data_IF_846330605087
#
_entry.id   IF_846330605087
#
_cell.length_a   1.000
_cell.length_b   1.000
_cell.length_c   1.000
_cell.angle_alpha   90.00
_cell.angle_beta   90.00
_cell.angle_gamma   90.00
#
_symmetry.space_group_name_H-M   'P 1'
#
loop_
_entity.id
_entity.type
_entity.pdbx_description
1 polymer ?
#
# COMPACT_ATOMS: atom_id res chain seq x y z
N UNK A 1 1.46 -4.89 -6.05
CA UNK A 1 2.94 -4.73 -5.88
C UNK A 1 3.76 -5.13 -6.18
N UNK A 2 4.16 -5.93 -4.79
CA UNK A 2 5.29 -7.10 -4.54
C UNK A 2 5.30 -8.05 -6.21
N UNK A 3 3.88 -8.76 -6.41
CA UNK A 3 4.08 -9.53 -7.30
C UNK A 3 4.51 -8.89 -8.74
N UNK A 4 3.69 -7.78 -9.17
CA UNK A 4 4.05 -6.82 -9.95
C UNK A 4 5.81 -6.34 -10.32
N UNK A 5 6.70 -6.13 -9.31
CA UNK A 5 7.84 -6.08 -8.99
C UNK A 5 8.71 -7.14 -9.75
N UNK A 6 8.14 -8.41 -9.45
CA UNK A 6 8.82 -9.45 -9.70
C UNK A 6 8.01 -10.61 -10.95
N UNK A 7 7.13 -9.78 -11.68
CA UNK A 7 6.31 -10.42 -12.93
C UNK A 7 7.63 -11.38 -13.90
N UNK A 8 8.92 -10.40 -13.90
CA UNK A 8 9.64 -10.88 -14.76
C UNK A 8 10.77 -11.83 -14.13
N UNK A 9 10.91 -11.86 -12.68
CA UNK A 9 11.59 -13.02 -11.61
C UNK A 9 11.95 -14.51 -12.74
N UNK A 10 13.21 -15.13 -12.79
CA UNK A 10 13.05 -16.12 -12.51
C UNK A 10 12.20 -17.14 -11.87
N UNK A 11 10.82 -17.98 -12.93
CA UNK A 11 10.53 -18.98 -11.92
C UNK A 11 11.60 -20.74 -11.50
N UNK A 12 11.52 -20.89 -10.29
CA UNK A 12 12.30 -22.08 -10.23
C UNK A 12 11.46 -23.44 -10.81
N UNK A 13 12.12 -24.23 -11.55
CA UNK A 13 11.33 -25.42 -11.65
C UNK A 13 11.05 -26.26 -10.16
N UNK A 14 10.36 -27.27 -10.96
CA UNK A 14 9.22 -27.96 -9.80
C UNK A 14 10.55 -29.14 -9.45
N UNK A 15 11.56 -29.81 -10.59
CA UNK A 15 12.74 -30.19 -9.92
C UNK A 15 13.50 -29.88 -9.37
N UNK A 16 13.99 -28.32 -9.76
CA UNK A 16 14.84 -27.81 -8.79
C UNK A 16 14.68 -27.45 -7.39
N UNK A 17 13.89 -27.89 -7.50
CA UNK A 17 13.30 -27.58 -5.31
C UNK A 17 14.19 -28.80 -5.06
N UNK A 18 14.70 -28.56 -3.56
CA UNK A 18 15.28 -29.56 -2.41
C UNK A 18 14.62 -29.45 -1.37
N UNK A 19 14.23 -30.46 -1.12
CA UNK A 19 12.70 -31.45 0.25
C UNK A 19 13.79 -32.18 0.27
N UNK A 20 13.63 -32.90 1.76
CA UNK A 20 14.18 -34.02 2.29
C UNK A 20 12.73 -35.89 1.69
N UNK A 21 13.38 -36.34 1.61
CA UNK A 21 12.37 -37.57 0.97
C UNK A 21 11.01 -37.54 1.95
N UNK A 22 10.90 -37.61 2.88
CA UNK A 22 9.65 -37.83 3.57
C UNK A 22 8.70 -36.48 3.43
N UNK A 23 9.12 -35.79 3.07
CA UNK A 23 8.45 -34.16 2.45
C UNK A 23 8.09 -33.99 1.06
N UNK A 24 8.53 -34.75 0.30
CA UNK A 24 8.27 -34.60 -1.21
C UNK A 24 6.19 -34.89 -1.18
N UNK A 25 5.82 -35.01 -0.90
CA UNK A 25 4.01 -34.46 -0.89
C UNK A 25 4.07 -33.06 -1.03
N UNK A 26 4.76 -32.62 -0.20
CA UNK A 26 4.71 -30.51 0.02
C UNK A 26 5.30 -30.09 -1.28
N UNK A 27 6.38 -30.60 -2.33
CA UNK A 27 6.91 -30.03 -2.99
C UNK A 27 5.48 -29.39 -4.30
N UNK A 28 4.65 -29.83 -4.73
CA UNK A 28 3.49 -29.83 -5.31
C UNK A 28 3.29 -28.54 -4.99
N UNK A 29 2.80 -28.23 -3.90
CA UNK A 29 2.08 -26.86 -3.08
C UNK A 29 3.23 -25.66 -2.92
N UNK A 30 4.41 -26.16 -2.44
CA UNK A 30 5.42 -25.38 -2.62
C UNK A 30 5.22 -24.53 -4.08
N UNK A 31 5.75 -25.24 -5.18
CA UNK A 31 5.66 -25.16 -6.13
C UNK A 31 4.96 -24.08 -6.54
N UNK A 32 3.88 -24.60 -6.53
CA UNK A 32 2.54 -23.35 -7.06
C UNK A 32 2.85 -22.29 -5.77
N UNK A 33 3.05 -22.22 -4.68
CA UNK A 33 3.26 -21.05 -4.19
C UNK A 33 4.36 -19.97 -4.78
N UNK A 34 5.77 -20.84 -5.17
CA UNK A 34 6.52 -20.00 -5.65
C UNK A 34 6.31 -19.86 -7.55
N UNK A 35 5.46 -20.28 -7.99
CA UNK A 35 4.99 -19.84 -9.40
C UNK A 35 4.13 -18.51 -9.37
N UNK A 36 3.53 -18.84 -8.30
CA UNK A 36 2.84 -17.40 -8.08
C UNK A 36 3.71 -16.45 -7.30
N UNK A 37 4.59 -16.41 -6.75
CA UNK A 37 5.39 -15.55 -6.17
C UNK A 37 7.15 -15.98 -6.06
N UNK A 38 7.69 -16.04 -7.19
CA UNK A 38 8.84 -16.58 -7.05
C UNK A 38 9.90 -15.81 -5.96
N UNK A 39 10.08 -14.62 -5.31
CA UNK A 39 10.61 -14.41 -4.44
C UNK A 39 10.58 -14.63 -2.47
N UNK A 40 9.49 -15.64 -2.52
CA UNK A 40 9.34 -15.98 -1.19
C UNK A 40 10.18 -17.13 -0.91
N UNK A 41 10.84 -16.72 0.83
CA UNK A 41 11.95 -17.57 1.06
C UNK A 41 10.60 -18.65 2.69
N UNK A 42 9.92 -17.78 2.42
CA UNK A 42 8.92 -18.56 3.98
C UNK A 42 7.66 -18.50 3.33
N UNK A 43 6.80 -20.03 3.51
CA UNK A 43 5.87 -20.59 2.78
C UNK A 43 4.69 -21.28 3.36
N UNK A 44 3.60 -20.60 4.13
CA UNK A 44 2.62 -21.45 5.04
C UNK A 44 1.95 -22.51 4.41
N UNK A 45 1.62 -23.67 4.63
CA UNK A 45 0.60 -24.12 4.07
C UNK A 45 -0.42 -24.33 5.30
N UNK A 46 -1.62 -23.44 5.66
CA UNK A 46 -2.17 -23.36 6.19
C UNK A 46 -3.26 -24.83 6.53
N UNK A 47 -3.43 -25.22 5.53
CA UNK A 47 -4.51 -26.58 5.23
C UNK A 47 -3.58 -27.97 6.49
N UNK A 48 -2.25 -27.70 6.12
CA UNK A 48 -1.26 -28.82 7.16
C UNK A 48 -0.80 -28.35 8.17
N UNK A 49 -0.89 -27.27 8.14
CA UNK A 49 0.03 -26.69 9.39
C UNK A 49 1.09 -26.31 9.54
N UNK A 50 1.38 -26.16 8.70
CA UNK A 50 2.91 -26.16 8.16
C UNK A 50 3.66 -25.22 7.69
N UNK A 51 4.57 -24.93 7.52
CA UNK A 51 5.60 -23.90 6.73
C UNK A 51 6.70 -24.70 6.54
N UNK A 52 6.97 -23.99 4.82
CA UNK A 52 8.28 -24.31 4.85
C UNK A 52 9.31 -22.83 4.76
N UNK A 53 10.61 -23.11 4.86
CA UNK A 53 11.66 -22.32 4.86
C UNK A 53 12.52 -22.37 3.84
N UNK A 54 13.15 -21.60 3.03
CA UNK A 54 14.16 -21.33 2.24
C UNK A 54 15.73 -21.46 3.22
N UNK A 55 16.07 -22.73 3.17
CA UNK A 55 17.70 -22.77 4.28
C UNK A 55 18.98 -22.15 3.33
N UNK A 56 18.99 -22.81 1.82
CA UNK A 56 20.27 -22.58 1.11
C UNK A 56 19.47 -22.65 -0.43
N UNK A 57 20.32 -22.71 -1.31
CA UNK A 57 20.01 -22.35 -2.78
C UNK A 57 18.73 -23.66 -3.33
N UNK A 58 17.97 -23.27 -3.41
CA UNK A 58 16.08 -23.89 -3.54
C UNK A 58 16.38 -25.15 -2.57
N UNK A 59 16.93 -24.98 -1.22
CA UNK A 59 16.87 -25.70 -0.47
C UNK A 59 15.65 -25.39 0.82
N UNK A 60 14.46 -26.18 0.87
CA UNK A 60 13.84 -26.03 1.84
C UNK A 60 13.11 -26.90 3.09
N UNK A 61 13.23 -26.51 4.33
CA UNK A 61 12.88 -27.06 5.23
C UNK A 61 11.54 -26.96 5.50
N UNK A 62 10.79 -27.71 6.61
CA UNK A 62 9.70 -27.86 6.84
C UNK A 62 9.27 -28.04 8.56
N UNK A 63 8.31 -26.71 8.95
CA UNK A 63 8.20 -27.00 9.98
C UNK A 63 7.07 -27.07 11.00
N UNK A 64 6.28 -27.57 12.02
CA UNK A 64 5.10 -27.23 12.69
C UNK A 64 4.65 -25.65 12.66
N UNK A 65 3.87 -24.88 11.97
CA UNK A 65 3.22 -23.69 12.04
C UNK A 65 2.54 -23.32 13.67
N UNK A 66 2.53 -22.50 14.30
CA UNK A 66 2.34 -21.82 15.45
C UNK A 66 1.34 -20.51 14.90
N UNK A 67 0.90 -19.63 15.72
CA UNK A 67 0.49 -18.13 15.51
C UNK A 67 1.80 -17.90 14.75
N UNK A 68 2.76 -17.56 15.60
CA UNK A 68 3.83 -16.87 15.21
C UNK A 68 4.19 -17.28 13.82
N UNK A 69 4.58 -18.13 12.84
CA UNK A 69 4.56 -18.56 12.06
C UNK A 69 3.69 -17.79 10.81
N UNK A 70 2.17 -18.36 11.23
CA UNK A 70 1.02 -18.38 9.82
C UNK A 70 1.23 -16.79 10.05
N UNK A 71 1.55 -15.88 10.98
CA UNK A 71 1.89 -14.20 11.25
C UNK A 71 3.20 -13.87 10.07
N UNK A 72 4.15 -14.62 10.22
CA UNK A 72 5.56 -14.50 9.34
C UNK A 72 4.47 -14.93 8.25
N UNK A 73 4.15 -16.23 7.64
CA UNK A 73 3.79 -16.39 5.87
C UNK A 73 2.94 -15.30 5.35
N UNK A 74 2.21 -14.96 6.41
CA UNK A 74 1.25 -13.76 5.55
C UNK A 74 2.38 -12.46 5.33
N UNK A 75 3.01 -11.96 6.29
CA UNK A 75 4.08 -10.81 5.60
C UNK A 75 4.72 -11.09 4.86
N UNK A 76 5.48 -12.21 4.62
CA UNK A 76 6.34 -12.91 3.73
C UNK A 76 6.16 -12.40 2.44
N UNK A 77 4.23 -12.85 1.59
CA UNK A 77 3.91 -12.49 0.88
C UNK A 77 4.43 -11.03 0.34
N UNK A 78 4.30 -9.87 1.31
CA UNK A 78 4.14 -8.61 0.92
C UNK A 78 5.69 -8.51 1.08
N UNK A 79 6.46 -8.30 2.66
CA UNK A 79 7.85 -7.93 2.68
C UNK A 79 9.27 -8.95 1.87
N UNK A 80 8.70 -9.53 1.19
CA UNK A 80 9.71 -10.44 0.38
C UNK A 80 10.32 -9.80 -0.79
N UNK A 81 8.83 -9.76 -1.45
CA UNK A 81 8.54 -8.73 -2.63
C UNK A 81 9.54 -7.71 -2.46
N UNK A 82 9.77 -6.81 -1.48
CA UNK A 82 10.05 -5.86 -1.31
C UNK A 82 11.97 -5.72 -0.86
N UNK A 83 12.50 -7.51 -0.59
CA UNK A 83 13.64 -7.61 -0.52
C UNK A 83 13.98 -7.96 1.29
N UNK A 84 12.97 -7.13 1.92
CA UNK A 84 12.27 -7.77 3.23
C UNK A 84 12.07 -8.56 3.84
N UNK A 85 12.56 -8.85 5.34
CA UNK A 85 11.36 -9.97 5.88
C UNK A 85 10.30 -10.02 6.46
N UNK A 86 9.32 -10.97 6.47
CA UNK A 86 8.73 -11.12 6.83
C UNK A 86 8.26 -11.62 8.55
N UNK A 87 9.62 -12.04 8.65
CA UNK A 87 9.76 -12.04 10.65
C UNK A 87 10.44 -11.06 10.67
N UNK A 88 11.12 -9.64 9.84
CA UNK A 88 11.19 -8.64 10.40
C UNK A 88 10.00 -7.54 11.42
N UNK A 89 10.44 -6.51 12.34
CA UNK A 89 9.04 -6.05 13.12
C UNK A 89 8.46 -5.13 12.09
N UNK A 90 7.02 -5.65 11.47
CA UNK A 90 5.82 -5.12 10.80
C UNK A 90 5.89 -3.58 10.58
N UNK A 91 5.93 -3.10 11.53
CA UNK A 91 5.83 -1.58 11.66
C UNK A 91 6.27 -0.82 10.55
N UNK A 92 7.90 -0.93 10.90
CA UNK A 92 9.53 -0.85 10.46
C UNK A 92 9.15 -1.10 9.22
N UNK A 93 9.07 -2.44 8.78
CA UNK A 93 9.13 -2.82 7.67
C UNK A 93 7.40 -2.18 6.24
N UNK A 94 6.97 -1.67 6.89
CA UNK A 94 5.73 -1.38 6.39
C UNK A 94 6.29 0.63 6.20
N UNK A 95 7.15 0.92 7.03
CA UNK A 95 7.30 2.09 6.51
C UNK A 95 8.38 2.08 5.65
N UNK A 96 9.28 1.13 5.43
CA UNK A 96 10.32 1.26 4.38
C UNK A 96 9.55 0.42 2.83
N UNK A 97 8.61 0.01 3.01
CA UNK A 97 7.72 -0.17 1.45
C UNK A 97 7.21 0.96 1.58
N UNK A 98 6.51 1.66 2.23
CA UNK A 98 5.86 2.99 1.90
C UNK A 98 6.75 4.15 1.24
N UNK A 99 8.05 3.79 2.02
CA UNK A 99 9.31 4.82 1.21
C UNK A 99 9.72 4.23 -0.11
N UNK A 100 9.72 3.34 -0.22
CA UNK A 100 9.80 2.68 -1.68
C UNK A 100 8.94 2.70 -2.60
N UNK A 101 8.02 2.85 -2.05
CA UNK A 101 6.41 3.20 -3.15
C UNK A 101 6.41 4.53 -3.43
N UNK A 102 6.91 5.76 -2.60
CA UNK A 102 6.09 6.85 -2.99
C UNK A 102 7.17 7.48 -3.97
N UNK A 103 8.04 7.06 -4.20
CA UNK A 103 8.61 7.65 -5.80
C UNK A 103 7.77 7.44 -6.92
N UNK A 104 7.41 6.05 -6.81
CA UNK A 104 6.55 5.34 -7.80
C UNK A 104 4.92 6.07 -8.19
N UNK A 105 4.09 6.14 -6.58
CA UNK A 105 3.02 7.30 -6.71
C UNK A 105 3.06 8.52 -7.45
N UNK A 106 4.16 8.88 -7.13
CA UNK A 106 4.40 10.77 -7.85
C UNK A 106 4.79 10.56 -9.71
N UNK A 107 5.22 9.21 -9.73
CA UNK A 107 5.38 9.17 -11.34
C UNK A 107 3.76 9.13 -11.74
N UNK A 108 2.51 8.79 -11.32
CA UNK A 108 1.42 8.87 -11.58
C UNK A 108 1.26 10.37 -11.94
N UNK A 109 1.92 11.64 -11.59
CA UNK A 109 1.66 12.98 -11.64
C UNK A 109 2.24 13.17 -13.01
N UNK A 110 3.55 12.39 -13.76
CA UNK A 110 4.12 12.15 -14.93
C UNK A 110 3.21 12.22 -16.47
N UNK A 111 2.14 11.40 -15.99
CA UNK A 111 0.90 10.44 -16.54
C UNK A 111 -0.07 11.69 -17.26
N UNK A 112 0.23 11.46 -19.25
CA UNK A 112 -0.43 12.73 -19.69
C UNK A 112 -2.23 13.15 -19.20
N UNK A 113 -2.67 11.87 -19.08
CA UNK A 113 -4.16 11.83 -18.48
C UNK A 113 -4.34 12.41 -17.09
N UNK A 114 -3.45 11.91 -16.18
CA UNK A 114 -3.40 12.79 -14.73
C UNK A 114 -3.32 13.84 -14.87
N UNK A 115 -2.30 14.57 -15.38
CA UNK A 115 -1.88 16.02 -15.74
C UNK A 115 -3.11 16.56 -16.42
N UNK A 116 -3.67 16.18 -17.46
CA UNK A 116 -5.23 16.55 -17.98
C UNK A 116 -6.03 16.97 -17.05
N UNK A 117 -6.19 15.99 -15.89
CA UNK A 117 -7.55 15.73 -15.14
C UNK A 117 -6.91 16.96 -13.87
N UNK A 118 -5.95 16.67 -13.56
CA UNK A 118 -5.08 17.94 -12.43
C UNK A 118 -5.10 19.38 -12.52
N UNK A 119 -4.65 19.61 -13.90
CA UNK A 119 -4.90 21.01 -15.04
C UNK A 119 -6.12 21.16 -14.96
N UNK A 120 -7.75 20.47 -15.13
CA UNK A 120 -8.89 21.02 -15.39
C UNK A 120 -9.08 21.30 -13.81
N UNK A 121 -8.99 20.31 -12.94
CA UNK A 121 -9.28 20.45 -11.69
C UNK A 121 -8.73 21.85 -10.79
N UNK A 122 -7.25 22.26 -11.09
CA UNK A 122 -6.80 23.23 -10.61
C UNK A 122 -7.19 24.53 -11.09
N UNK A 123 -7.72 24.63 -12.30
CA UNK A 123 -8.80 25.63 -12.86
C UNK A 123 -10.39 26.02 -12.60
N UNK A 124 -10.57 24.65 -11.76
CA UNK A 124 -12.23 24.40 -11.15
C UNK A 124 -11.85 24.83 -9.72
N UNK A 125 -10.61 24.98 -9.19
CA UNK A 125 -10.00 25.47 -7.64
C UNK A 125 -10.13 24.43 -6.36
N UNK A 126 -10.34 23.23 -7.71
CA UNK A 126 -9.86 22.19 -6.66
C UNK A 126 -8.56 21.44 -6.45
N UNK A 127 -8.10 21.72 -5.10
CA UNK A 127 -6.89 21.71 -4.63
C UNK A 127 -6.38 19.93 -3.60
N UNK A 128 -7.94 19.53 -3.75
CA UNK A 128 -7.44 18.35 -3.00
C UNK A 128 -8.67 17.10 -3.52
N UNK A 129 -8.12 16.30 -4.45
CA UNK A 129 -8.77 15.31 -5.57
C UNK A 129 -8.69 13.94 -4.74
N UNK A 130 -9.56 13.08 -4.51
CA UNK A 130 -9.12 11.61 -3.48
C UNK A 130 -9.79 10.51 -4.77
N UNK A 131 -9.34 9.91 -5.23
CA UNK A 131 -9.50 8.20 -6.14
C UNK A 131 -9.41 6.98 -5.33
N UNK A 132 -10.08 6.51 -4.88
CA UNK A 132 -9.34 5.43 -4.20
C UNK A 132 -8.74 5.67 -3.30
N UNK A 133 -7.42 5.17 -2.65
CA UNK A 133 -6.57 5.23 -1.57
C UNK A 133 -5.97 6.04 -1.61
N UNK A 134 -5.50 7.20 -3.45
CA UNK A 134 -4.72 8.04 -3.70
C UNK A 134 -5.69 9.74 -3.54
N UNK A 135 -5.16 10.56 -3.06
CA UNK A 135 -4.88 12.22 -2.97
C UNK A 135 -4.23 12.68 -3.31
N UNK A 136 -4.82 13.16 -4.34
CA UNK A 136 -3.88 14.25 -5.35
C UNK A 136 -4.02 15.54 -4.59
N UNK A 137 -3.35 16.05 -4.41
CA UNK A 137 -2.94 17.60 -3.18
C UNK A 137 -1.90 18.56 -3.81
N UNK A 138 -2.56 19.49 -4.11
CA UNK A 138 -1.84 20.88 -4.49
C UNK A 138 -1.73 22.15 -3.41
N UNK A 139 -0.21 22.58 -3.52
CA UNK A 139 0.59 23.37 -2.44
C UNK A 139 1.16 24.75 -3.44
N UNK A 140 0.47 26.07 -3.54
CA UNK A 140 1.03 27.05 -4.13
C UNK A 140 2.24 27.65 -3.64
N UNK A 141 2.54 27.28 -2.25
CA UNK A 141 3.81 27.97 -1.75
C UNK A 141 5.06 27.13 -1.04
N UNK A 142 5.49 27.22 -2.02
CA UNK A 142 6.99 26.48 -2.05
C UNK A 142 7.18 25.26 -1.82
N UNK A 143 6.41 24.73 -2.83
CA UNK A 143 6.22 23.49 -3.23
C UNK A 143 6.19 23.11 -4.84
N UNK A 144 6.23 22.03 -5.09
CA UNK A 144 6.18 21.67 -7.33
C UNK A 144 5.39 21.65 -7.29
N UNK A 145 3.94 22.15 -7.06
CA UNK A 145 2.84 22.19 -7.16
C UNK A 145 2.15 20.56 -6.63
N UNK A 146 1.10 19.41 -7.41
CA UNK A 146 0.53 18.70 -7.01
C UNK A 146 1.52 17.53 -6.71
N UNK A 147 1.02 17.18 -5.62
CA UNK A 147 1.80 15.85 -4.92
C UNK A 147 0.73 14.52 -4.84
N UNK A 148 1.12 13.39 -4.43
CA UNK A 148 0.47 12.29 -3.90
C UNK A 148 0.63 11.86 -2.74
N UNK A 149 -0.84 12.10 -1.96
CA UNK A 149 -0.42 11.05 -0.38
C UNK A 149 -1.60 10.04 -0.69
N UNK A 150 -1.58 9.33 0.37
CA UNK A 150 -2.66 8.55 0.66
C UNK A 150 -3.68 8.83 1.53
N UNK A 151 -5.06 8.03 1.48
CA UNK A 151 -6.16 8.03 2.16
C UNK A 151 -5.93 6.89 3.66
N UNK A 152 -6.41 7.38 4.84
CA UNK A 152 -6.03 6.49 6.15
C UNK A 152 -7.13 4.87 5.43
N UNK A 153 -6.78 4.54 5.45
CA UNK A 153 -7.85 3.08 5.52
C UNK A 153 -8.18 2.63 6.97
N UNK A 154 -7.57 3.27 7.50
CA UNK A 154 -8.05 2.81 8.92
C UNK A 154 -9.02 2.98 9.73
N UNK A 155 -9.83 3.97 9.35
CA UNK A 155 -10.74 4.71 10.07
C UNK A 155 -12.05 4.59 8.35
N UNK A 156 -12.06 3.80 7.22
CA UNK A 156 -12.75 3.56 6.68
C UNK A 156 -14.08 2.75 7.77
N UNK A 157 -15.29 1.99 7.50
CA UNK A 157 -16.22 2.40 8.26
C UNK A 157 -16.30 0.98 9.10
N UNK A 158 -15.54 0.43 9.77
CA UNK A 158 -15.61 -0.33 10.38
C UNK A 158 -15.71 -0.28 12.18
N UNK A 159 -15.92 1.57 12.57
CA UNK A 159 -16.06 2.13 13.50
C UNK A 159 -17.63 2.46 13.80
N UNK A 160 -18.45 2.69 12.16
CA UNK A 160 -19.81 3.32 12.18
C UNK A 160 -19.66 4.73 11.75
N UNK A 161 -18.20 5.43 11.66
CA UNK A 161 -17.86 6.58 11.04
C UNK A 161 -18.10 6.56 9.51
N UNK A 162 -18.88 7.65 9.00
CA UNK A 162 -19.21 7.98 7.81
C UNK A 162 -18.80 8.84 7.31
N UNK A 163 -18.06 9.03 6.31
CA UNK A 163 -17.50 10.46 5.28
C UNK A 163 -18.25 11.51 5.48
N UNK A 164 -17.81 12.43 5.55
CA UNK A 164 -18.12 14.00 5.77
C UNK A 164 -17.97 14.79 4.46
N UNK A 165 -18.61 14.63 2.81
CA UNK A 165 -18.66 15.20 2.44
C UNK A 165 -17.76 16.58 1.57
N UNK A 166 -18.61 17.72 2.99
CA UNK A 166 -18.82 19.28 3.03
C UNK A 166 -17.90 19.31 3.85
N UNK A 167 -17.27 18.53 5.06
CA UNK A 167 -16.28 18.78 5.48
C UNK A 167 -14.73 19.09 4.79
N UNK A 168 -13.93 19.79 5.96
CA UNK A 168 -13.14 20.48 5.04
C UNK A 168 -11.64 19.63 5.45
N UNK A 169 -10.31 19.21 5.20
CA UNK A 169 -9.08 18.72 5.91
C UNK A 169 -8.14 20.03 6.23
N UNK A 170 -7.91 20.03 7.28
CA UNK A 170 -7.16 21.31 7.77
C UNK A 170 -5.13 20.45 7.92
N UNK A 171 -4.73 20.97 7.18
CA UNK A 171 -3.59 20.72 6.91
C UNK A 171 -2.30 21.48 7.82
N UNK A 172 -2.18 21.55 9.47
CA UNK A 172 -0.75 22.05 10.48
C UNK A 172 0.72 21.27 10.08
N UNK A 173 0.72 20.03 8.75
CA UNK A 173 1.46 19.46 8.45
C UNK A 173 2.04 19.14 7.15
N UNK A 174 2.98 18.57 6.84
CA UNK A 174 3.24 17.75 5.47
C UNK A 174 3.34 16.19 5.41
N UNK A 175 2.38 15.83 6.33
CA UNK A 175 1.68 14.43 6.37
C UNK A 175 1.77 13.74 5.05
N UNK A 176 2.11 12.18 4.81
CA UNK A 176 1.77 11.78 3.81
C UNK A 176 0.65 10.97 3.75
N UNK A 177 -0.09 10.67 4.91
CA UNK A 177 -1.53 10.50 4.93
C UNK A 177 -2.63 11.54 5.02
N UNK A 178 -3.54 11.39 4.17
CA UNK A 178 -4.52 12.38 4.21
C UNK A 178 -5.72 11.46 5.49
N UNK A 179 -6.26 11.37 6.54
CA UNK A 179 -7.56 11.71 6.98
C UNK A 179 -8.49 12.28 6.34
N UNK A 180 -9.80 11.70 5.72
CA UNK A 180 -10.85 12.02 5.61
C UNK A 180 -11.80 13.13 6.41
N UNK A 181 -12.46 13.66 6.48
CA UNK A 181 -13.47 14.26 7.03
C UNK A 181 -14.33 13.46 7.26
N UNK A 182 -15.05 13.31 8.46
CA UNK A 182 -15.80 11.98 9.01
C UNK A 182 -16.98 12.53 10.22
N UNK A 183 -18.13 11.99 10.26
CA UNK A 183 -19.05 11.85 11.01
C UNK A 183 -18.86 10.96 11.89
N UNK A 184 -19.20 10.98 13.12
CA UNK A 184 -19.11 9.98 14.09
C UNK A 184 -20.34 9.00 13.94
N UNK A 185 -20.38 8.18 15.08
CA UNK A 185 -21.84 7.56 15.27
C UNK A 185 -22.73 8.36 16.33
N UNK A 186 -22.00 9.17 16.71
CA UNK A 186 -22.78 10.31 17.82
C UNK A 186 -23.35 11.81 16.91
N UNK A 187 -22.82 11.49 15.73
CA UNK A 187 -23.37 12.96 14.92
C UNK A 187 -22.37 13.65 14.66
N UNK A 188 -21.48 13.47 15.48
CA UNK A 188 -20.61 14.83 15.83
C UNK A 188 -19.26 14.65 14.42
N UNK A 189 -19.23 16.05 13.77
CA UNK A 189 -18.31 16.00 12.49
C UNK A 189 -17.65 16.56 12.97
N UNK A 190 -15.69 15.57 12.16
CA UNK A 190 -14.60 15.73 12.18
C UNK A 190 -13.81 16.17 11.25
N UNK A 191 -13.67 17.24 11.49
CA UNK A 191 -12.86 17.47 10.02
C UNK A 191 -11.45 17.10 9.87
N UNK A 192 -10.90 16.91 8.76
CA UNK A 192 -9.76 16.25 7.74
C UNK A 192 -8.66 16.56 8.82
N UNK A 193 -7.30 15.81 8.58
CA UNK A 193 -6.28 16.33 8.92
C UNK A 193 -4.82 15.78 8.03
N UNK A 194 -4.01 16.12 7.97
CA UNK A 194 -2.87 15.10 8.05
C UNK A 194 -2.04 14.68 8.72
N UNK A 195 -1.38 13.72 8.64
CA UNK A 195 -0.35 12.57 9.35
C UNK A 195 0.54 11.91 8.49
N UNK A 196 1.88 11.45 9.60
CA UNK A 196 2.45 10.38 8.73
C UNK A 196 2.12 9.18 9.38
N UNK A 197 1.99 7.76 8.55
CA UNK A 197 2.35 6.92 9.03
C UNK A 197 3.05 6.53 10.54
N UNK A 198 2.74 5.25 11.14
CA UNK A 198 3.72 4.73 12.06
C UNK A 198 4.71 4.12 11.59
N UNK A 199 5.91 4.43 12.10
CA UNK A 199 7.14 4.41 11.99
C UNK A 199 7.93 5.34 11.02
N UNK A 200 7.08 6.52 10.46
CA UNK A 200 7.19 7.00 9.17
C UNK A 200 8.48 8.26 9.66
N UNK A 201 8.05 8.36 11.08
CA UNK A 201 8.58 9.45 11.72
C UNK A 201 7.52 10.74 11.74
N UNK A 202 8.04 11.90 12.72
CA UNK A 202 6.91 12.86 12.77
C UNK A 202 6.55 13.92 11.12
N UNK A 203 5.17 14.15 10.94
CA UNK A 203 5.17 15.10 9.75
C UNK A 203 6.00 15.72 9.84
N UNK A 204 6.58 16.85 8.52
CA UNK A 204 7.07 17.99 9.07
C UNK A 204 6.01 18.94 9.59
N UNK A 205 5.94 19.98 10.24
CA UNK A 205 5.19 20.95 10.99
C UNK A 205 5.24 21.94 9.69
N UNK A 206 3.80 22.52 9.52
CA UNK A 206 4.23 23.85 9.13
C UNK A 206 4.31 24.95 9.58
N UNK A 207 4.55 26.30 9.52
CA UNK A 207 4.27 27.72 10.25
C UNK A 207 3.28 27.78 10.34
N UNK A 208 2.71 28.30 11.89
CA UNK A 208 1.36 28.26 12.01
C UNK A 208 0.37 29.46 10.84
N UNK A 209 1.01 30.50 10.37
CA UNK A 209 0.76 31.48 9.07
C UNK A 209 0.31 30.56 7.66
N UNK A 210 0.78 29.11 7.61
CA UNK A 210 0.76 28.71 6.29
C UNK A 210 -0.18 27.22 6.73
N UNK A 211 -0.92 27.07 7.90
CA UNK A 211 -2.29 26.44 7.80
C UNK A 211 -3.21 26.55 6.38
N UNK A 212 -3.06 25.61 6.20
CA UNK A 212 -4.57 25.81 5.20
C UNK A 212 -5.68 24.59 5.46
N UNK A 213 -6.81 25.20 5.12
CA UNK A 213 -8.30 24.29 5.63
C UNK A 213 -8.42 23.64 3.72
N UNK A 214 -8.98 22.75 3.55
CA UNK A 214 -9.08 22.78 2.25
C UNK A 214 -10.07 21.78 1.40
N UNK A 215 -10.93 22.04 0.84
CA UNK A 215 -12.21 21.48 0.84
C UNK A 215 -11.47 20.55 -0.03
N UNK A 216 -11.82 18.71 -0.20
CA UNK A 216 -11.64 17.67 -1.48
C UNK A 216 -13.03 17.65 -1.92
N UNK A 217 -12.88 16.94 -3.16
CA UNK A 217 -13.80 16.19 -4.13
C UNK A 217 -13.51 14.22 -4.13
N UNK A 218 -14.13 13.84 -4.46
CA UNK A 218 -14.28 12.59 -4.40
C UNK A 218 -14.63 12.23 -5.79
N UNK A 219 -13.46 11.81 -6.63
CA UNK A 219 -13.46 11.38 -8.52
C UNK A 219 -14.57 10.37 -8.04
N UNK A 220 -15.82 9.96 -8.24
CA UNK A 220 -16.51 8.79 -8.76
C UNK A 220 -16.38 8.20 -10.01
N UNK A 221 -16.14 6.54 -9.55
CA UNK A 221 -16.00 5.93 -11.15
C UNK A 221 -14.51 5.74 -11.19
N UNK A 222 -14.45 4.70 -12.49
CA UNK A 222 -13.45 4.03 -12.92
C UNK A 222 -12.20 4.70 -13.63
N UNK A 223 -12.24 6.31 -13.33
CA UNK A 223 -10.99 7.12 -14.01
C UNK A 223 -10.09 6.88 -13.81
N UNK A 224 -10.01 6.26 -12.81
CA UNK A 224 -8.16 5.85 -12.56
C UNK A 224 -7.89 4.30 -13.13
N UNK A 225 -8.90 3.56 -13.49
CA UNK A 225 -8.67 2.48 -14.49
C UNK A 225 -8.13 2.70 -15.67
N UNK A 226 -8.68 3.53 -16.50
CA UNK A 226 -8.23 4.22 -17.53
C UNK A 226 -7.24 4.59 -17.31
N UNK A 227 -6.90 5.80 -16.29
CA UNK A 227 -5.43 6.20 -16.05
C UNK A 227 -4.01 5.75 -15.84
N UNK A 228 -4.55 4.46 -15.41
CA UNK A 228 -3.39 3.40 -14.75
C UNK A 228 -3.11 2.22 -16.38
N UNK A 229 -3.65 1.92 -17.22
CA UNK A 229 -3.27 1.31 -18.23
C UNK A 229 -4.38 0.25 -18.07
N UNK A 230 -4.65 -0.37 -17.23
CA UNK A 230 -5.07 -1.79 -16.75
C UNK A 230 -6.90 -1.89 -17.75
N UNK A 231 -6.03 -2.46 -19.04
CA UNK A 231 -7.07 -2.88 -20.21
C UNK A 231 -7.88 -3.61 -19.48
N UNK A 232 -9.10 -3.63 -19.84
CA UNK A 232 -10.21 -4.43 -19.42
C UNK A 232 -10.00 -5.62 -20.35
N UNK A 233 -9.15 -6.25 -20.03
CA UNK A 233 -9.71 -8.29 -20.90
C UNK A 233 -11.00 -8.41 -20.82
N UNK A 234 -11.97 -8.24 -22.08
CA UNK A 234 -13.25 -9.31 -22.32
C UNK A 234 -13.09 -10.37 -22.29
#
# INVERSE_FOLDING_TARGET
>A
EAAKRHAKSPRVSIEELILKPDNENLRPLLFEALKQMPYLHFVLLPTFRVYLQLTGPNTWEWSYAGVREAKIGYKERIARGFGLSGAAHWGKTKATIRSMLLPQANKLLQHASVKRMLDEALRNGQRVLVSGNFVFWFEDKNQIGWSVKAVNESENPSNGNTLWKEGTIISKNHGRIVVLPYTKESGEHVRGYTKNAPNDGNALPRHKNEYVELPFEVLEGDLMIGLLGELNYE
#
